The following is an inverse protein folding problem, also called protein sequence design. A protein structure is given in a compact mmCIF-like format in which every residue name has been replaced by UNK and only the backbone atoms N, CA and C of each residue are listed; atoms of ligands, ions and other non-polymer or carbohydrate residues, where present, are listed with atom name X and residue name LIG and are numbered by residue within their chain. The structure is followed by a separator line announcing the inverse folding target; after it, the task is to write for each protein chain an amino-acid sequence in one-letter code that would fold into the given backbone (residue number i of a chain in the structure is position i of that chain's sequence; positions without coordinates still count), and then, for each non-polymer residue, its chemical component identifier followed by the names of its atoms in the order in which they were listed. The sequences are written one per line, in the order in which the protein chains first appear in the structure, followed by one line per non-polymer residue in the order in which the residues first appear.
data_IF_286909370074
#
_entry.id   IF_286909370074
#
_cell.length_a   1.000
_cell.length_b   1.000
_cell.length_c   1.000
_cell.angle_alpha   90.00
_cell.angle_beta   90.00
_cell.angle_gamma   90.00
#
_symmetry.space_group_name_H-M   'P 1'
#
loop_
_entity.id
_entity.type
_entity.pdbx_description
1 polymer ?
#
# COMPACT_ATOMS: atom_id res chain seq x y z
N UNK A 1 61.99 31.56 -24.89
CA UNK A 1 62.24 32.47 -23.54
C UNK A 1 61.19 31.90 -22.20
N UNK A 2 61.66 31.39 -21.55
CA UNK A 2 62.33 31.88 -20.61
C UNK A 2 62.39 32.95 -19.99
N UNK A 3 61.52 33.56 -19.02
CA UNK A 3 62.24 34.28 -17.65
C UNK A 3 62.22 33.29 -16.44
N UNK A 4 63.05 33.78 -15.48
CA UNK A 4 63.50 32.93 -14.70
C UNK A 4 63.42 33.47 -13.03
N UNK A 5 63.93 32.81 -12.20
CA UNK A 5 64.60 33.01 -11.36
C UNK A 5 63.38 33.53 -9.58
N UNK A 6 63.31 33.53 -8.86
CA UNK A 6 64.56 32.48 -7.95
C UNK A 6 63.83 32.94 -6.76
N UNK A 7 63.34 31.98 -5.82
CA UNK A 7 63.75 31.69 -4.26
C UNK A 7 64.52 32.51 -3.29
N UNK A 8 64.49 32.55 -2.32
CA UNK A 8 64.52 32.48 -1.28
C UNK A 8 63.75 32.11 0.02
N UNK A 9 63.87 31.00 0.61
CA UNK A 9 64.66 29.79 1.50
C UNK A 9 64.53 30.69 2.83
N UNK A 10 64.58 29.41 3.57
CA UNK A 10 64.47 29.15 4.64
C UNK A 10 63.63 28.31 5.91
N UNK A 11 63.31 27.81 6.45
CA UNK A 11 64.48 26.85 6.70
C UNK A 11 63.54 25.41 7.67
N UNK A 12 63.86 23.99 6.88
CA UNK A 12 64.67 22.69 7.44
C UNK A 12 64.66 22.53 8.29
N UNK A 13 64.01 21.29 9.17
CA UNK A 13 64.62 19.90 9.12
C UNK A 13 64.35 18.67 9.75
N UNK A 14 63.99 17.71 9.27
CA UNK A 14 64.03 16.62 9.72
C UNK A 14 63.27 16.39 11.06
N UNK A 15 62.67 15.20 11.61
CA UNK A 15 62.40 13.39 11.22
C UNK A 15 61.66 12.28 11.26
N UNK A 16 61.86 11.24 10.85
CA UNK A 16 61.34 9.97 11.12
C UNK A 16 60.61 9.94 12.04
N UNK A 17 59.07 9.48 11.93
CA UNK A 17 58.90 8.31 13.27
C UNK A 17 57.38 7.19 12.44
N UNK A 18 57.43 6.20 11.68
CA UNK A 18 56.51 5.56 11.56
C UNK A 18 55.53 4.56 12.34
N UNK A 19 55.24 5.03 13.16
CA UNK A 19 54.42 4.36 14.61
C UNK A 19 53.13 4.76 14.79
N UNK A 20 52.18 5.40 14.30
CA UNK A 20 50.61 5.38 14.74
C UNK A 20 49.72 4.67 14.03
N UNK A 21 49.96 3.47 13.77
CA UNK A 21 48.84 2.86 13.24
C UNK A 21 47.66 2.16 14.22
N UNK A 22 47.27 2.62 14.97
CA UNK A 22 46.16 2.45 15.74
C UNK A 22 45.70 4.18 16.61
N UNK A 23 44.19 4.16 16.36
CA UNK A 23 43.56 5.34 17.51
C UNK A 23 42.56 5.44 15.82
N UNK A 24 42.31 5.67 15.09
CA UNK A 24 41.74 6.91 14.22
C UNK A 24 39.93 5.69 13.74
N UNK A 25 39.99 5.19 14.48
CA UNK A 25 38.21 4.35 14.21
C UNK A 25 37.95 4.85 15.20
N UNK A 26 37.19 6.35 15.12
CA UNK A 26 35.98 6.58 15.12
C UNK A 26 35.80 7.74 14.88
N UNK A 27 34.25 7.32 14.30
CA UNK A 27 33.50 8.61 13.88
C UNK A 27 33.63 9.64 12.23
N UNK A 28 33.73 9.68 11.13
CA UNK A 28 33.75 9.91 10.23
C UNK A 28 32.07 9.21 9.12
N UNK A 29 30.64 9.27 9.74
CA UNK A 29 30.07 9.03 9.07
C UNK A 29 29.45 10.18 8.10
N UNK A 30 30.50 10.45 6.76
CA UNK A 30 29.40 11.55 5.95
C UNK A 30 28.64 11.12 5.33
N UNK A 31 27.66 11.77 5.25
CA UNK A 31 26.10 11.21 4.43
C UNK A 31 26.07 12.13 3.49
N UNK A 32 26.48 11.65 2.63
CA UNK A 32 26.01 11.72 1.26
C UNK A 32 25.08 11.47 0.97
N UNK A 33 24.34 12.82 0.39
CA UNK A 33 22.79 13.02 -0.32
C UNK A 33 22.72 12.61 -1.06
N UNK A 34 22.44 11.28 -1.62
CA UNK A 34 21.93 11.30 -3.32
C UNK A 34 20.69 11.32 -3.43
N UNK A 35 20.41 12.34 -4.21
CA UNK A 35 18.95 12.58 -4.59
C UNK A 35 18.97 11.34 -5.34
N UNK A 36 17.53 10.78 -5.09
CA UNK A 36 17.07 9.32 -5.94
C UNK A 36 16.54 7.84 -5.57
N UNK A 37 17.33 7.50 -3.95
CA UNK A 37 17.01 6.01 -3.20
C UNK A 37 15.65 6.75 -2.39
N UNK A 38 14.63 6.13 -2.79
CA UNK A 38 14.03 5.95 -1.16
C UNK A 38 14.13 4.71 -0.52
N UNK A 39 14.86 4.68 0.14
CA UNK A 39 15.55 3.74 1.33
C UNK A 39 14.61 3.09 1.89
N UNK A 40 14.35 1.48 1.45
CA UNK A 40 14.16 0.60 2.11
C UNK A 40 14.64 -0.03 3.15
N UNK A 41 14.47 -0.39 4.57
CA UNK A 41 14.49 -1.25 5.11
C UNK A 41 14.20 -2.51 5.29
N UNK A 42 14.79 -3.36 6.00
CA UNK A 42 14.64 -4.78 6.38
C UNK A 42 13.57 -4.83 7.46
N UNK A 43 12.14 -5.34 7.36
CA UNK A 43 11.26 -5.25 8.71
C UNK A 43 10.29 -4.04 7.75
N UNK A 44 10.25 -3.23 6.97
CA UNK A 44 9.74 -2.15 6.22
C UNK A 44 8.31 -3.01 5.27
N UNK A 45 7.16 -2.45 5.85
CA UNK A 45 5.75 -2.79 5.56
C UNK A 45 5.63 -2.31 4.37
N UNK A 46 5.34 -2.55 2.86
CA UNK A 46 4.88 -1.99 1.91
C UNK A 46 3.74 -2.83 1.21
N UNK A 47 3.45 -2.05 -0.24
CA UNK A 47 1.95 -2.87 -1.03
C UNK A 47 2.70 -3.14 -2.00
N UNK A 48 2.49 -4.47 -2.72
CA UNK A 48 2.68 -4.94 -4.10
C UNK A 48 1.85 -4.92 -4.67
N UNK A 49 0.88 -3.93 -5.77
CA UNK A 49 -0.08 -4.30 -6.53
C UNK A 49 -0.94 -5.57 -6.90
N UNK A 50 -1.67 -5.87 -6.99
CA UNK A 50 -2.53 -6.99 -7.00
C UNK A 50 -2.26 -8.00 -5.85
N UNK A 51 -1.08 -8.18 -5.01
CA UNK A 51 -1.07 -8.89 -4.41
C UNK A 51 -1.06 -8.73 -2.55
N UNK A 52 -1.28 -6.93 -2.44
CA UNK A 52 -1.66 -6.42 -0.84
C UNK A 52 -0.20 -6.15 -0.61
N UNK A 53 -0.60 -6.32 0.83
CA UNK A 53 0.37 -6.06 1.52
C UNK A 53 1.82 -7.30 1.79
N UNK A 54 3.15 -6.84 1.88
CA UNK A 54 4.11 -7.28 2.12
C UNK A 54 5.12 -6.53 2.87
N UNK A 55 6.14 -7.96 3.65
CA UNK A 55 7.42 -7.24 4.11
C UNK A 55 8.49 -7.34 3.47
N UNK A 56 9.28 -6.70 3.62
CA UNK A 56 10.72 -6.61 3.34
C UNK A 56 11.29 -7.67 3.80
N UNK A 57 11.82 -8.33 3.57
CA UNK A 57 12.30 -9.60 4.44
C UNK A 57 14.17 -9.30 4.25
N UNK A 58 14.42 -9.08 3.17
CA UNK A 58 15.85 -8.94 2.69
C UNK A 58 15.94 -7.97 1.94
N UNK A 59 17.25 -7.40 1.53
CA UNK A 59 17.66 -6.38 0.82
C UNK A 59 18.99 -6.63 0.24
N UNK A 60 19.55 -7.46 -0.97
CA UNK A 60 20.45 -8.27 -0.99
C UNK A 60 21.16 -7.75 -2.98
N UNK A 61 22.02 -7.68 -2.71
CA UNK A 61 22.84 -7.39 -4.03
C UNK A 61 23.48 -8.49 -4.69
N UNK A 62 22.71 -8.20 -6.04
CA UNK A 62 23.20 -9.40 -7.07
C UNK A 62 24.17 -8.70 -8.43
N UNK A 63 24.95 -9.47 -8.45
CA UNK A 63 25.22 -8.68 -10.49
C UNK A 63 24.75 -9.61 -11.01
N UNK A 64 24.41 -9.31 -12.33
CA UNK A 64 23.64 -10.36 -13.45
C UNK A 64 23.79 -9.38 -14.43
N UNK A 65 25.04 -10.53 -15.37
CA UNK A 65 25.76 -10.02 -16.61
C UNK A 65 26.71 -8.27 -16.26
N UNK A 66 27.62 -8.97 -15.07
CA UNK A 66 28.39 -7.47 -15.07
C UNK A 66 27.70 -6.32 -14.44
N UNK A 67 26.02 -5.99 -13.86
CA UNK A 67 26.28 -5.16 -13.49
C UNK A 67 25.39 -5.38 -12.09
N UNK A 68 25.99 -4.84 -10.97
CA UNK A 68 25.41 -4.86 -9.96
C UNK A 68 24.07 -4.61 -9.42
N UNK A 69 23.48 -4.78 -8.90
CA UNK A 69 21.79 -3.88 -8.42
C UNK A 69 21.44 -4.80 -7.03
N UNK A 70 21.12 -3.77 -6.26
CA UNK A 70 20.14 -3.80 -5.62
C UNK A 70 18.72 -4.51 -5.24
N UNK A 71 18.42 -5.65 -4.99
CA UNK A 71 17.20 -5.97 -4.58
C UNK A 71 16.55 -6.81 -3.52
N UNK A 72 15.04 -6.53 -3.36
CA UNK A 72 14.18 -6.18 -1.87
C UNK A 72 13.56 -7.98 -2.64
N UNK A 73 13.48 -8.66 -1.54
CA UNK A 73 12.84 -9.91 -1.27
C UNK A 73 11.40 -9.39 -0.72
N UNK A 74 10.30 -9.76 -1.11
CA UNK A 74 9.16 -8.99 -0.25
C UNK A 74 8.31 -10.46 -0.18
N UNK A 75 7.87 -10.26 0.92
CA UNK A 75 7.17 -11.93 1.42
C UNK A 75 5.61 -11.01 1.50
N UNK A 76 4.96 -11.72 0.67
CA UNK A 76 3.61 -11.21 0.71
C UNK A 76 2.76 -11.73 1.98
N UNK A 77 2.17 -11.02 3.05
CA UNK A 77 1.36 -11.53 4.05
C UNK A 77 0.28 -12.35 3.89
N UNK A 78 -0.45 -12.18 2.70
CA UNK A 78 -2.18 -12.53 2.63
C UNK A 78 -1.49 -13.74 1.46
N UNK A 79 -0.87 -14.18 1.56
CA UNK A 79 -0.12 -15.54 0.31
C UNK A 79 0.68 -16.28 1.15
N UNK A 80 0.68 -17.69 1.72
CA UNK A 80 1.76 -18.47 2.21
C UNK A 80 2.83 -19.09 1.08
N UNK A 81 3.93 -18.51 1.54
CA UNK A 81 5.41 -18.49 0.46
C UNK A 81 4.92 -17.79 -0.83
N UNK A 82 4.17 -16.29 -1.02
CA UNK A 82 4.38 -16.14 -2.19
C UNK A 82 6.06 -15.30 -1.86
N UNK A 83 6.76 -15.19 -2.34
CA UNK A 83 7.98 -14.32 -2.35
C UNK A 83 8.01 -13.52 -3.71
N UNK A 84 8.64 -12.33 -3.61
CA UNK A 84 8.58 -11.43 -4.92
C UNK A 84 10.06 -10.57 -5.06
N UNK A 85 10.80 -10.67 -5.99
CA UNK A 85 12.39 -9.82 -5.56
C UNK A 85 12.38 -8.90 -6.57
N UNK A 86 12.02 -7.99 -6.21
CA UNK A 86 12.06 -6.32 -6.86
C UNK A 86 13.50 -5.65 -7.01
N UNK A 87 13.97 -5.27 -8.38
CA UNK A 87 15.18 -4.53 -7.98
C UNK A 87 14.86 -3.14 -7.88
N UNK A 88 15.83 -2.60 -6.79
CA UNK A 88 15.33 -1.51 -6.28
C UNK A 88 14.95 0.13 -7.25
N UNK A 89 15.87 0.05 -8.05
CA UNK A 89 15.61 0.95 -9.22
C UNK A 89 14.40 0.72 -10.02
N UNK A 90 13.25 -0.26 -9.46
CA UNK A 90 11.94 -0.30 -10.37
C UNK A 90 10.84 -0.41 -9.53
N UNK A 91 10.90 -0.04 -8.05
CA UNK A 91 10.04 -0.54 -7.32
C UNK A 91 9.14 0.63 -7.77
N UNK A 92 9.13 1.77 -8.01
CA UNK A 92 8.08 2.52 -8.14
C UNK A 92 7.41 2.40 -9.38
N UNK A 93 8.47 1.69 -10.38
CA UNK A 93 7.88 1.61 -11.86
C UNK A 93 7.15 0.01 -11.61
N UNK A 94 7.29 -0.87 -10.87
CA UNK A 94 6.42 -1.95 -10.50
C UNK A 94 5.15 -1.60 -9.44
N UNK A 95 5.22 -0.21 -9.28
CA UNK A 95 4.09 0.09 -8.36
C UNK A 95 3.81 0.09 -6.89
N UNK A 96 4.91 -0.54 -6.28
CA UNK A 96 5.22 -0.96 -4.71
C UNK A 96 4.82 0.35 -4.00
N UNK A 97 4.15 0.26 -3.17
CA UNK A 97 3.77 1.74 -2.41
C UNK A 97 4.29 1.47 -0.79
N UNK A 98 4.65 2.48 -0.47
CA UNK A 98 4.03 2.18 1.45
C UNK A 98 2.87 2.09 1.60
N UNK A 99 2.49 1.65 3.18
CA UNK A 99 1.11 1.26 3.49
C UNK A 99 0.65 2.75 4.06
N UNK A 100 -1.13 2.65 3.67
CA UNK A 100 -1.53 3.73 4.40
C UNK A 100 -1.60 4.04 5.75
N UNK A 101 -1.43 5.36 6.25
CA UNK A 101 -1.65 5.33 7.41
C UNK A 101 -3.49 5.41 8.03
N UNK A 102 -3.57 5.77 9.40
CA UNK A 102 -4.45 6.03 9.99
C UNK A 102 -5.86 7.15 9.32
N UNK A 103 -5.44 7.87 8.90
CA UNK A 103 -6.11 9.18 8.38
C UNK A 103 -6.85 8.75 7.10
N UNK A 104 -5.95 7.62 6.29
CA UNK A 104 -6.33 6.94 4.96
C UNK A 104 -7.46 6.02 5.01
N UNK A 105 -6.98 4.86 6.44
CA UNK A 105 -8.04 4.27 6.97
C UNK A 105 -9.11 4.70 7.49
N UNK A 106 -9.09 5.68 7.56
CA UNK A 106 -10.52 6.88 8.21
C UNK A 106 -11.41 7.07 7.26
N UNK A 107 -11.07 7.55 5.96
CA UNK A 107 -11.38 7.81 4.96
C UNK A 107 -12.06 6.86 4.02
N UNK A 108 -11.06 5.61 3.85
CA UNK A 108 -11.83 4.21 3.24
C UNK A 108 -13.15 3.88 4.05
N UNK A 109 -12.77 3.78 5.34
CA UNK A 109 -14.35 3.82 5.78
C UNK A 109 -15.22 4.37 5.53
N UNK A 110 -15.11 6.17 5.90
CA UNK A 110 -16.24 6.61 5.14
C UNK A 110 -16.55 5.97 3.84
N UNK A 111 -16.05 6.01 2.49
CA UNK A 111 -16.52 5.41 1.89
C UNK A 111 -16.94 4.42 1.78
N UNK A 112 -16.79 3.66 2.38
CA UNK A 112 -17.68 2.27 2.62
C UNK A 112 -19.02 2.56 3.47
N UNK A 113 -19.53 3.36 3.73
CA UNK A 113 -20.68 3.67 4.65
C UNK A 113 -20.98 4.71 3.95
N UNK A 114 -20.75 4.89 2.88
CA UNK A 114 -21.73 5.72 1.66
C UNK A 114 -22.07 5.37 0.90
N UNK A 115 -23.50 5.68 0.64
CA UNK A 115 -24.50 5.39 -0.09
C UNK A 115 -23.99 4.85 -1.72
N UNK A 116 -24.51 4.04 -2.49
CA UNK A 116 -23.88 3.90 -3.78
C UNK A 116 -24.91 4.87 -4.38
N UNK A 117 -23.96 5.81 -5.44
CA UNK A 117 -24.54 6.98 -6.55
C UNK A 117 -23.98 6.32 -7.76
N UNK A 118 -24.89 4.96 -8.42
CA UNK A 118 -24.34 4.51 -9.02
C UNK A 118 -25.40 4.96 -11.16
N UNK A 119 -24.35 5.43 -11.53
CA UNK A 119 -25.24 5.40 -12.69
C UNK A 119 -25.57 4.00 -13.44
N UNK A 120 -26.86 4.26 -14.35
CA UNK A 120 -26.78 2.79 -15.12
C UNK A 120 -26.06 2.96 -16.13
N UNK A 121 -25.02 1.72 -16.06
CA UNK A 121 -23.93 1.32 -16.99
C UNK A 121 -23.78 -0.02 -17.21
N UNK A 122 -23.76 -0.36 -18.64
CA UNK A 122 -23.53 -2.17 -18.90
C UNK A 122 -22.51 -2.38 -17.96
N UNK A 123 -22.96 -3.95 -17.84
CA UNK A 123 -22.30 -5.12 -17.11
C UNK A 123 -20.97 -4.94 -17.29
N UNK A 124 -20.71 -5.18 -18.42
CA UNK A 124 -18.71 -5.33 -19.12
C UNK A 124 -18.32 -4.15 -19.20
N UNK A 125 -18.63 -3.10 -19.07
CA UNK A 125 -18.01 -1.70 -18.87
C UNK A 125 -17.11 -1.82 -17.53
N UNK A 126 -18.81 -1.62 -16.99
CA UNK A 126 -18.73 -1.62 -15.08
C UNK A 126 -17.43 -3.34 -14.55
N UNK A 127 -17.37 -4.32 -14.96
CA UNK A 127 -16.61 -5.11 -14.88
C UNK A 127 -14.86 -4.79 -15.22
N UNK A 128 -15.23 -4.32 -16.12
CA UNK A 128 -13.66 -3.78 -16.85
C UNK A 128 -13.11 -2.24 -15.86
N UNK A 129 -14.09 -1.47 -15.11
CA UNK A 129 -13.57 -0.30 -14.71
C UNK A 129 -13.18 -1.20 -13.16
N UNK A 130 -13.90 -1.94 -12.61
CA UNK A 130 -13.72 -2.09 -11.05
C UNK A 130 -12.26 -3.24 -11.16
N UNK A 131 -12.00 -3.82 -12.45
CA UNK A 131 -10.48 -4.05 -12.66
C UNK A 131 -9.54 -3.26 -12.71
N UNK A 132 -9.62 -2.47 -13.94
CA UNK A 132 -8.70 -1.26 -13.58
C UNK A 132 -8.58 -0.44 -12.56
N UNK A 133 -9.74 0.03 -11.50
CA UNK A 133 -9.38 -0.03 -9.79
C UNK A 133 -8.57 -0.32 -9.12
N UNK A 134 -8.83 -2.05 -9.06
CA UNK A 134 -7.77 -2.78 -8.47
C UNK A 134 -7.00 -2.60 -8.98
N UNK A 135 -6.48 -2.88 -10.32
CA UNK A 135 -4.90 -2.47 -11.01
C UNK A 135 -4.45 -1.26 -10.68
N UNK A 136 -4.98 -0.24 -10.11
CA UNK A 136 -4.50 1.27 -9.66
C UNK A 136 -3.49 0.63 -8.50
N UNK A 137 -3.88 -0.01 -7.79
CA UNK A 137 -3.82 -0.66 -6.18
C UNK A 137 -4.28 0.68 -5.15
N UNK A 138 -4.90 1.54 -5.76
CA UNK A 138 -5.14 2.54 -4.76
C UNK A 138 -6.26 2.00 -3.71
N UNK A 139 -6.35 2.31 -2.43
CA UNK A 139 -7.32 1.42 -1.14
C UNK A 139 -7.96 2.32 -1.26
N UNK A 140 -8.20 3.80 -1.80
CA UNK A 140 -9.76 4.33 -1.85
C UNK A 140 -10.61 3.60 -2.85
N UNK A 141 -9.72 3.56 -4.28
CA UNK A 141 -10.49 3.03 -4.92
C UNK A 141 -11.10 1.78 -4.82
N UNK A 142 -10.11 0.24 -4.22
CA UNK A 142 -10.31 -0.74 -4.19
C UNK A 142 -11.83 -0.66 -2.67
N UNK A 143 -11.68 -0.17 -1.79
CA UNK A 143 -12.69 0.36 -1.23
C UNK A 143 -14.38 0.78 -2.07
N UNK A 144 -14.06 1.35 -2.97
CA UNK A 144 -15.09 1.79 -3.45
C UNK A 144 -15.66 0.50 -4.40
N UNK A 145 -14.88 -0.03 -5.02
CA UNK A 145 -15.22 -1.53 -5.48
C UNK A 145 -15.77 -2.94 -4.66
N UNK A 146 -15.45 -2.79 -3.28
CA UNK A 146 -15.87 -3.64 -2.58
C UNK A 146 -17.17 -3.11 -1.94
N UNK A 147 -17.42 -1.74 -1.47
CA UNK A 147 -18.64 -1.30 -1.30
C UNK A 147 -19.78 -1.75 -2.39
N UNK A 148 -19.39 -1.68 -3.75
CA UNK A 148 -20.29 -1.44 -4.64
C UNK A 148 -20.63 -3.21 -4.80
N UNK A 149 -19.54 -4.10 -5.26
CA UNK A 149 -20.00 -5.15 -5.25
C UNK A 149 -20.73 -5.83 -3.79
N UNK A 150 -20.38 -5.36 -2.54
CA UNK A 150 -20.94 -6.13 -1.41
C UNK A 150 -22.17 -5.84 -1.22
N UNK A 151 -22.61 -4.23 -1.55
CA UNK A 151 -24.29 -3.84 -1.76
C UNK A 151 -25.06 -4.80 -2.64
N UNK A 152 -24.51 -4.73 -4.05
CA UNK A 152 -24.88 -5.90 -5.14
C UNK A 152 -25.13 -7.23 -4.57
N UNK A 153 -24.20 -7.78 -3.48
CA UNK A 153 -24.60 -9.12 -3.77
C UNK A 153 -25.81 -9.63 -2.70
N UNK A 154 -26.50 -8.50 -2.34
CA UNK A 154 -27.65 -8.26 -1.94
C UNK A 154 -28.72 -8.46 -2.42
N UNK A 155 -28.62 -7.86 -3.86
CA UNK A 155 -29.68 -7.73 -4.94
C UNK A 155 -30.29 -8.99 -5.12
N UNK A 156 -31.63 -9.20 -5.59
CA UNK A 156 -32.47 -10.02 -6.29
C UNK A 156 -31.59 -10.96 -7.38
N UNK A 157 -30.80 -10.03 -7.94
CA UNK A 157 -30.21 -10.46 -9.10
C UNK A 157 -28.53 -11.41 -8.74
N UNK A 158 -28.10 -10.99 -7.59
CA UNK A 158 -26.45 -11.45 -6.88
C UNK A 158 -25.42 -11.19 -7.93
N UNK A 159 -24.28 -11.35 -7.35
CA UNK A 159 -23.01 -11.69 -8.16
C UNK A 159 -22.62 -12.76 -8.95
N UNK A 160 -22.54 -12.22 -10.30
CA UNK A 160 -21.45 -13.19 -11.24
C UNK A 160 -20.50 -14.03 -10.57
N UNK A 161 -19.92 -15.67 -10.71
CA UNK A 161 -19.14 -15.99 -10.20
C UNK A 161 -18.26 -15.16 -10.35
N UNK A 162 -17.53 -14.35 -11.57
CA UNK A 162 -15.95 -13.80 -11.60
C UNK A 162 -16.10 -12.30 -10.89
N UNK A 163 -17.25 -11.80 -10.70
CA UNK A 163 -17.31 -10.77 -9.48
C UNK A 163 -17.81 -11.11 -8.00
N UNK A 164 -17.84 -12.41 -7.68
CA UNK A 164 -17.79 -13.19 -6.38
C UNK A 164 -16.15 -13.03 -6.48
N UNK A 165 -15.34 -13.74 -7.07
CA UNK A 165 -14.17 -13.69 -6.94
C UNK A 165 -13.39 -12.78 -6.92
N UNK A 166 -13.83 -11.33 -8.06
CA UNK A 166 -13.23 -9.98 -7.60
C UNK A 166 -13.54 -9.44 -6.33
N UNK A 167 -14.97 -9.53 -5.85
CA UNK A 167 -14.77 -9.19 -4.38
C UNK A 167 -13.98 -9.81 -3.45
N UNK A 168 -13.67 -11.16 -3.56
CA UNK A 168 -12.98 -11.84 -2.31
C UNK A 168 -11.71 -11.45 -2.55
N UNK A 169 -11.56 -11.02 -3.60
CA UNK A 169 -10.29 -10.84 -3.89
C UNK A 169 -9.79 -9.49 -3.42
N UNK A 170 -10.73 -7.94 -3.54
CA UNK A 170 -11.15 -6.65 -2.93
C UNK A 170 -11.03 -7.06 -1.59
N UNK A 171 -11.67 -7.92 -1.31
CA UNK A 171 -11.51 -7.14 0.27
C UNK A 171 -10.01 -8.29 0.97
N UNK A 172 -9.66 -9.25 0.38
CA UNK A 172 -8.63 -9.72 0.94
C UNK A 172 -7.53 -8.27 0.80
N UNK A 173 -7.05 -7.84 -0.22
CA UNK A 173 -6.51 -6.69 -0.46
C UNK A 173 -6.68 -5.81 1.03
N UNK A 174 -7.66 -5.55 0.89
CA UNK A 174 -8.34 -4.28 1.90
C UNK A 174 -8.07 -4.41 3.53
N UNK A 175 -8.67 -5.57 3.70
CA UNK A 175 -8.02 -6.31 4.92
C UNK A 175 -6.81 -6.54 5.54
N UNK A 176 -5.66 -6.92 4.99
CA UNK A 176 -4.45 -6.82 4.71
C UNK A 176 -4.41 -5.49 4.98
N UNK A 177 -4.55 -4.45 4.55
CA UNK A 177 -4.45 -3.27 4.67
C UNK A 177 -4.08 -2.42 5.82
N UNK A 178 -5.83 -2.70 6.13
CA UNK A 178 -6.27 -2.47 7.74
C UNK A 178 -5.64 -2.84 8.68
N UNK A 179 -5.79 -4.17 8.33
CA UNK A 179 -4.62 -4.51 9.73
C UNK A 179 -3.07 -4.44 9.48
N UNK A 180 -2.51 -3.49 8.62
CA UNK A 180 -1.30 -3.47 9.06
C UNK A 180 -1.44 -1.74 9.57
N UNK A 181 -1.75 -1.09 8.97
CA UNK A 181 -2.18 0.53 9.25
C UNK A 181 -2.94 0.53 10.71
N UNK A 182 -3.24 -0.29 11.04
CA UNK A 182 -3.77 -0.09 12.36
C UNK A 182 -3.55 -1.07 13.51
N UNK A 183 -2.55 -1.78 13.18
CA UNK A 183 -1.83 -2.75 13.73
C UNK A 183 -2.86 -4.07 14.51
N UNK A 184 -3.48 -4.44 13.80
CA UNK A 184 -5.18 -5.64 14.43
C UNK A 184 -4.25 -6.56 13.49
N UNK A 185 -4.88 -7.87 14.09
CA UNK A 185 -4.87 -9.11 12.91
C UNK A 185 -6.13 -8.98 12.21
N UNK A 186 -5.86 -9.80 11.11
CA UNK A 186 -6.92 -9.53 9.74
C UNK A 186 -8.25 -10.31 10.42
N UNK A 187 -8.61 -11.07 11.41
CA UNK A 187 -9.84 -11.25 11.55
C UNK A 187 -10.51 -10.20 12.45
N UNK A 188 -9.95 -9.63 12.97
CA UNK A 188 -10.30 -8.02 13.35
C UNK A 188 -10.78 -6.57 12.62
N UNK A 189 -9.57 -6.94 11.46
CA UNK A 189 -9.82 -6.21 10.07
C UNK A 189 -11.19 -6.28 9.91
N UNK A 190 -11.27 -7.60 9.22
CA UNK A 190 -12.16 -8.32 8.46
C UNK A 190 -13.54 -7.68 9.15
N UNK A 191 -13.93 -8.14 10.66
CA UNK A 191 -14.58 -7.53 11.44
C UNK A 191 -15.21 -6.05 11.06
N UNK A 192 -13.60 -5.16 11.42
CA UNK A 192 -14.45 -3.36 11.24
C UNK A 192 -14.76 -3.23 10.07
N UNK A 193 -14.66 -4.08 8.98
CA UNK A 193 -14.69 -3.79 7.62
C UNK A 193 -16.22 -4.37 7.27
N UNK A 194 -16.93 -5.84 8.10
CA UNK A 194 -17.78 -5.79 7.76
C UNK A 194 -18.88 -5.00 8.77
N UNK A 195 -18.47 -4.47 9.93
CA UNK A 195 -18.81 -3.44 10.58
C UNK A 195 -19.33 -1.88 9.78
N UNK A 196 -18.40 -1.52 9.31
CA UNK A 196 -18.46 -0.42 8.29
C UNK A 196 -19.44 -0.70 6.88
N UNK A 197 -19.67 -2.02 6.66
CA UNK A 197 -20.58 -2.53 5.63
C UNK A 197 -21.49 -2.96 5.65
N UNK A 198 -22.07 -2.48 7.18
CA UNK A 198 -23.05 -3.06 8.03
C UNK A 198 -24.01 -4.53 7.79
N UNK A 199 -22.79 -5.33 8.21
CA UNK A 199 -23.25 -6.59 8.31
C UNK A 199 -22.75 -7.19 9.09
N UNK A 200 -22.41 -6.43 10.62
CA UNK A 200 -21.51 -6.56 11.66
C UNK A 200 -22.31 -5.27 12.79
N UNK A 201 -22.15 -5.67 13.83
CA UNK A 201 -22.88 -4.65 14.79
C UNK A 201 -21.22 -4.47 15.59
N UNK A 202 -21.22 -3.28 16.00
CA UNK A 202 -19.69 -2.20 16.50
C UNK A 202 -19.91 -2.70 18.37
N UNK A 203 -18.42 -3.06 18.02
CA UNK A 203 -18.54 -3.66 19.55
C UNK A 203 -17.23 -2.33 20.24
N UNK A 204 -17.14 -2.35 21.62
CA UNK A 204 -16.71 -1.58 22.67
C UNK A 204 -15.39 -1.48 22.26
N UNK A 205 -15.17 -0.54 21.89
CA UNK A 205 -13.38 -0.24 21.49
C UNK A 205 -13.35 0.02 19.87
N UNK A 206 -14.04 -0.17 19.17
CA UNK A 206 -14.32 0.11 17.42
C UNK A 206 -13.78 1.19 17.47
N UNK A 207 -14.47 2.36 18.19
CA UNK A 207 -13.96 3.83 17.90
C UNK A 207 -12.54 4.07 18.09
N UNK A 208 -11.62 3.36 18.38
CA UNK A 208 -10.15 3.85 18.38
C UNK A 208 -9.29 3.25 17.09
N UNK A 209 -10.41 2.09 15.99
CA UNK A 209 -10.02 2.42 14.86
C UNK A 209 -10.88 2.93 13.68
N UNK A 210 -11.55 4.10 13.65
CA UNK A 210 -11.94 4.50 13.32
C UNK A 210 -13.51 4.13 12.46
N UNK A 211 -13.41 3.04 13.10
CA UNK A 211 -15.18 1.94 12.85
C UNK A 211 -16.14 2.57 13.83
N UNK A 212 -16.94 2.79 12.64
CA UNK A 212 -18.81 3.37 13.03
C UNK A 212 -19.46 2.80 12.66
N UNK A 213 -20.69 1.56 12.76
CA UNK A 213 -21.66 1.83 12.01
C UNK A 213 -22.66 2.93 10.86
N UNK A 214 -22.74 2.28 9.70
CA UNK A 214 -22.86 3.38 8.47
C UNK A 214 -24.03 4.02 9.64
N UNK A 215 -24.44 4.74 8.83
CA UNK A 215 -25.87 5.54 9.32
C UNK A 215 -27.33 4.50 8.33
N UNK A 216 -26.61 3.66 7.18
CA UNK A 216 -27.97 2.86 6.94
C UNK A 216 -27.02 1.80 6.06
N UNK A 217 -27.50 0.57 6.58
CA UNK A 217 -26.74 -0.41 6.37
C UNK A 217 -27.00 -1.03 4.77
N UNK A 218 -25.88 -1.53 4.45
CA UNK A 218 -25.40 -1.40 2.74
C UNK A 218 -26.50 -2.67 2.46
N UNK A 219 -27.33 -3.15 3.19
CA UNK A 219 -28.78 -3.85 2.76
C UNK A 219 -29.93 -2.85 2.58
N UNK A 220 -29.72 -2.01 3.17
CA UNK A 220 -31.11 -1.11 3.24
C UNK A 220 -31.78 -0.10 2.30
N UNK A 221 -30.22 0.51 1.98
CA UNK A 221 -30.13 1.56 1.29
C UNK A 221 -30.41 0.96 0.06
N UNK A 222 -30.56 0.40 -0.59
CA UNK A 222 -31.04 -0.68 -2.06
C UNK A 222 -32.28 -0.73 -2.43
N UNK A 223 -33.06 -1.16 -1.03
CA UNK A 223 -34.23 -1.32 -0.96
C UNK A 223 -35.04 0.29 -0.66
N UNK A 224 -34.45 0.89 -0.60
CA UNK A 224 -35.19 2.28 -0.50
C UNK A 224 -34.75 2.98 -2.20
N UNK A 225 -33.80 2.63 -2.63
CA UNK A 225 -33.57 3.15 -4.15
C UNK A 225 -34.63 2.62 -4.87
N UNK A 226 -34.82 1.42 -4.98
CA UNK A 226 -35.75 0.14 -5.45
C UNK A 226 -37.14 0.67 -5.28
N UNK A 227 -37.22 1.05 -3.86
CA UNK A 227 -38.80 1.62 -3.75
C UNK A 227 -38.76 3.42 -4.48
N UNK A 228 -37.79 4.08 -4.60
CA UNK A 228 -37.54 5.25 -4.94
C UNK A 228 -37.97 5.15 -6.73
N UNK A 229 -37.07 4.50 -6.98
CA UNK A 229 -37.49 4.32 -8.72
C UNK A 229 -39.03 3.85 -9.06
N UNK A 230 -39.49 2.63 -8.10
CA UNK A 230 -40.82 2.18 -8.53
C UNK A 230 -41.59 3.34 -8.20
N UNK A 231 -41.60 4.51 -7.43
CA UNK A 231 -42.36 5.19 -7.06
C UNK A 231 -42.24 6.45 -8.00
N UNK A 232 -41.04 6.51 -9.11
CA UNK A 232 -40.64 7.74 -9.74
C UNK A 232 -41.19 7.50 -11.47
N UNK A 233 -41.52 5.75 -11.15
CA UNK A 233 -41.52 4.93 -12.60
C UNK A 233 -43.24 4.67 -12.71
N UNK A 234 -44.24 5.59 -11.41
CA UNK A 234 -45.21 5.76 -11.32
C UNK A 234 -46.24 6.33 -11.13
N UNK A 235 -45.51 7.27 -11.33
CA UNK A 235 -45.95 9.05 -11.09
C UNK A 235 -45.73 9.62 -12.65
#
# INVERSE_FOLDING_TARGET
MCFEQSLTNQSKKYLFEPQVFALWKTEMSFSVHTEGSVGYQVGDMVVYPRHGAARVEEISERTVKGITRQYLRLVVLSSDGLEINVPVDNVKKVGVRDIVGAKEVAKVFEILRTPILEKEMNWSRRYKLNVEKIATGDVNKIAEVVRDLSQRDVDEHGLSAGEKRMLARARSILISEIALSEKIDEEQAERLLNVNLGYADPLPGDEQHHTQAPEEAAADTLRLLAERSKKSKKK
#
